data_IF_180150856924
#
_entry.id   IF_180150856924
#
_cell.length_a   1.000
_cell.length_b   1.000
_cell.length_c   1.000
_cell.angle_alpha   90.00
_cell.angle_beta   90.00
_cell.angle_gamma   90.00
#
_symmetry.space_group_name_H-M   'P 1'
#
loop_
_entity.id
_entity.type
_entity.pdbx_description
1 polymer ?
#
# COMPACT_ATOMS: atom_id res chain seq x y z
N UNK A 1 -23.41 17.91 -18.45
CA UNK A 1 -23.42 17.80 -16.79
C UNK A 1 -23.96 16.31 -16.86
N UNK A 2 -22.56 15.78 -15.78
CA UNK A 2 -22.65 14.21 -15.60
C UNK A 2 -23.32 14.45 -14.38
N UNK A 3 -24.32 13.83 -13.77
CA UNK A 3 -24.95 13.43 -12.77
C UNK A 3 -24.08 12.29 -11.99
N UNK A 4 -23.56 12.49 -11.37
CA UNK A 4 -22.77 11.72 -10.48
C UNK A 4 -23.48 9.92 -10.39
N UNK A 5 -23.89 9.07 -11.04
CA UNK A 5 -24.81 7.97 -10.91
C UNK A 5 -24.96 7.33 -9.51
N UNK A 6 -23.71 7.44 -9.03
CA UNK A 6 -23.91 6.93 -7.37
C UNK A 6 -24.40 8.07 -6.03
N UNK A 7 -24.52 9.39 -6.67
CA UNK A 7 -25.28 10.47 -5.51
C UNK A 7 -26.15 10.48 -5.08
N UNK A 8 -27.48 9.71 -5.69
CA UNK A 8 -28.66 9.02 -4.20
C UNK A 8 -27.98 8.25 -3.52
N UNK A 9 -27.35 7.15 -4.00
CA UNK A 9 -26.71 6.37 -2.64
C UNK A 9 -26.00 6.56 -1.53
N UNK A 10 -25.37 7.66 -1.70
CA UNK A 10 -24.00 8.24 -0.89
C UNK A 10 -25.23 9.17 -0.25
N UNK A 11 -26.16 10.21 -0.45
CA UNK A 11 -27.05 11.08 0.22
C UNK A 11 -27.76 10.47 0.77
N UNK A 12 -28.02 8.91 1.02
CA UNK A 12 -28.83 8.37 1.86
C UNK A 12 -28.15 8.41 3.07
N UNK A 13 -26.84 8.48 3.46
CA UNK A 13 -25.75 8.47 4.38
C UNK A 13 -25.47 9.74 5.02
N UNK A 14 -25.78 10.78 4.25
CA UNK A 14 -24.96 12.15 4.81
C UNK A 14 -25.84 13.50 4.35
N UNK A 15 -26.01 14.58 5.49
CA UNK A 15 -27.07 15.82 5.10
C UNK A 15 -26.24 16.14 3.79
N UNK A 16 -25.13 16.27 3.66
CA UNK A 16 -24.21 17.29 2.61
C UNK A 16 -23.44 16.28 2.06
N UNK A 17 -23.94 15.83 0.91
CA UNK A 17 -23.60 14.94 -0.60
C UNK A 17 -22.37 15.54 -0.95
N UNK A 18 -21.27 14.42 -0.70
CA UNK A 18 -19.58 14.50 -1.12
C UNK A 18 -19.62 13.71 -2.53
N UNK A 19 -19.03 14.15 -3.38
CA UNK A 19 -18.84 13.41 -4.80
C UNK A 19 -18.19 12.03 -4.29
N UNK A 20 -18.85 10.77 -5.14
CA UNK A 20 -18.76 9.44 -5.10
C UNK A 20 -16.93 9.31 -5.28
N UNK A 21 -16.53 8.11 -4.88
CA UNK A 21 -14.94 7.73 -5.00
C UNK A 21 -14.88 7.46 -6.82
N UNK A 22 -16.22 6.77 -7.23
CA UNK A 22 -16.27 6.54 -8.69
C UNK A 22 -15.80 7.71 -9.04
N UNK A 23 -16.70 9.01 -9.08
CA UNK A 23 -16.85 9.97 -9.79
C UNK A 23 -15.72 10.55 -9.69
N UNK A 24 -15.19 10.71 -8.58
CA UNK A 24 -13.22 11.35 -8.24
C UNK A 24 -12.38 10.69 -9.56
N UNK A 25 -12.84 9.63 -9.27
CA UNK A 25 -11.57 8.90 -10.22
C UNK A 25 -12.28 8.81 -11.53
N UNK A 26 -13.16 9.00 -11.86
CA UNK A 26 -13.76 9.17 -13.18
C UNK A 26 -13.41 10.41 -13.98
N UNK A 27 -13.44 11.41 -12.98
CA UNK A 27 -13.06 12.96 -13.00
C UNK A 27 -11.16 13.11 -12.87
N UNK A 28 -11.11 12.68 -12.65
CA UNK A 28 -9.34 12.27 -12.74
C UNK A 28 -8.66 11.32 -14.01
N UNK A 29 -10.13 10.37 -14.28
CA UNK A 29 -9.31 10.12 -15.63
C UNK A 29 -9.51 10.52 -16.65
N UNK A 30 -10.42 11.82 -16.55
CA UNK A 30 -10.87 12.69 -17.76
C UNK A 30 -9.28 13.66 -18.37
N UNK A 31 -8.87 14.26 -16.76
CA UNK A 31 -8.19 14.94 -17.18
C UNK A 31 -6.75 14.67 -17.58
N UNK A 32 -5.89 15.69 -17.79
CA UNK A 32 -4.40 15.05 -18.63
C UNK A 32 -3.56 15.18 -17.49
N UNK A 33 -3.69 15.95 -16.38
CA UNK A 33 -3.09 16.58 -15.30
C UNK A 33 -3.43 16.22 -14.03
N UNK A 34 -2.46 15.81 -13.05
CA UNK A 34 -2.82 15.69 -11.64
C UNK A 34 -3.56 17.12 -11.14
N UNK A 35 -4.86 16.96 -10.24
CA UNK A 35 -5.97 18.18 -9.68
C UNK A 35 -5.36 18.19 -8.55
N UNK A 36 -4.75 19.43 -7.83
CA UNK A 36 -4.99 19.91 -6.31
C UNK A 36 -6.16 20.01 -5.83
N UNK A 37 -6.23 20.16 -4.27
CA UNK A 37 -7.50 19.81 -3.63
C UNK A 37 -8.75 20.49 -4.17
N UNK A 38 -8.39 21.99 -4.43
CA UNK A 38 -8.69 23.02 -4.68
C UNK A 38 -9.42 23.04 -6.26
N UNK A 39 -8.51 22.86 -6.94
CA UNK A 39 -8.87 22.37 -8.23
C UNK A 39 -10.29 21.58 -8.49
N UNK A 40 -10.27 20.27 -7.85
CA UNK A 40 -11.17 19.45 -7.59
C UNK A 40 -12.55 20.03 -6.73
N UNK A 41 -12.40 20.84 -5.90
CA UNK A 41 -13.07 21.39 -5.24
C UNK A 41 -14.22 22.14 -6.24
N UNK A 42 -13.38 22.92 -6.97
CA UNK A 42 -13.74 24.02 -7.60
C UNK A 42 -14.96 23.44 -9.01
N UNK A 43 -14.14 22.13 -9.68
CA UNK A 43 -14.66 21.60 -10.68
C UNK A 43 -16.04 20.34 -9.97
N UNK A 44 -15.80 20.06 -9.09
CA UNK A 44 -16.95 19.28 -8.13
C UNK A 44 -17.86 20.26 -7.72
N UNK A 45 -17.80 21.25 -8.08
CA UNK A 45 -18.83 22.35 -7.21
C UNK A 45 -19.06 22.42 -5.67
N UNK A 46 -17.97 22.81 -5.22
CA UNK A 46 -17.88 21.89 -3.43
C UNK A 46 -17.53 23.63 -3.00
N UNK A 47 -18.19 24.22 -2.10
CA UNK A 47 -18.43 25.32 -1.67
C UNK A 47 -18.54 25.62 -0.29
N UNK A 48 -19.16 24.59 0.34
CA UNK A 48 -19.08 24.90 1.76
C UNK A 48 -18.04 24.20 2.93
N UNK A 49 -17.77 24.90 4.12
CA UNK A 49 -16.38 24.29 4.50
C UNK A 49 -16.72 22.81 5.08
N UNK A 50 -17.94 22.66 5.45
CA UNK A 50 -18.27 20.65 5.68
C UNK A 50 -17.88 20.05 4.50
N UNK A 51 -18.69 20.09 3.14
CA UNK A 51 -18.23 19.47 2.29
C UNK A 51 -16.58 19.30 1.69
N UNK A 52 -15.86 20.68 2.25
CA UNK A 52 -14.29 20.77 1.47
C UNK A 52 -13.82 19.60 2.78
N UNK A 53 -14.26 20.10 3.44
CA UNK A 53 -13.35 19.01 5.26
C UNK A 53 -14.18 17.21 4.74
N UNK A 54 -15.12 17.12 4.29
CA UNK A 54 -15.05 15.66 3.48
C UNK A 54 -14.71 15.33 2.16
N UNK A 55 -14.64 16.38 1.40
CA UNK A 55 -13.72 16.11 0.08
C UNK A 55 -12.45 15.53 1.06
N UNK A 56 -11.37 16.62 1.39
CA UNK A 56 -10.12 15.85 2.34
C UNK A 56 -10.54 14.75 2.88
N UNK A 57 -11.32 14.39 4.02
CA UNK A 57 -10.80 12.74 4.31
C UNK A 57 -11.39 12.09 3.47
N UNK A 58 -12.46 11.95 1.89
CA UNK A 58 -12.57 11.32 1.07
C UNK A 58 -11.23 10.85 0.43
N UNK A 59 -10.85 12.29 0.20
CA UNK A 59 -9.70 11.57 -0.80
C UNK A 59 -8.08 11.37 -0.18
N UNK A 60 -8.35 11.55 0.83
CA UNK A 60 -7.15 10.89 2.39
C UNK A 60 -7.18 9.36 2.43
N UNK A 61 -8.82 9.25 2.68
CA UNK A 61 -8.90 7.78 2.29
C UNK A 61 -8.71 7.02 1.07
N UNK A 62 -9.37 7.33 -0.28
CA UNK A 62 -8.75 7.08 -1.69
C UNK A 62 -7.18 6.85 -1.32
N UNK A 63 -6.61 7.69 -1.20
CA UNK A 63 -4.82 7.71 -0.79
C UNK A 63 -4.16 6.43 0.04
N UNK A 64 -5.10 6.64 1.18
CA UNK A 64 -4.51 5.21 1.81
C UNK A 64 -5.02 3.97 0.98
N UNK A 65 -5.92 3.76 0.18
CA UNK A 65 -6.29 2.62 -0.19
C UNK A 65 -5.64 2.13 -1.49
N UNK A 66 -4.55 3.33 -2.12
CA UNK A 66 -4.05 3.52 -3.10
C UNK A 66 -4.45 3.28 -3.82
N UNK A 67 -5.64 4.49 -4.40
CA UNK A 67 -6.55 4.65 -5.52
C UNK A 67 -5.98 5.83 -5.85
N UNK A 68 -5.92 6.65 -5.25
CA UNK A 68 -4.89 7.90 -5.72
C UNK A 68 -3.23 8.19 -4.85
N UNK A 69 -2.27 8.87 -5.78
CA UNK A 69 -1.32 9.10 -4.95
C UNK A 69 -0.94 11.01 -4.75
N UNK A 70 -0.62 11.18 -3.72
CA UNK A 70 -0.42 12.53 -3.16
C UNK A 70 0.82 12.77 -3.56
N UNK A 71 1.15 13.45 -5.02
CA UNK A 71 2.02 14.09 -4.87
C UNK A 71 2.96 15.53 -4.75
N UNK A 72 3.85 15.30 -4.82
CA UNK A 72 4.78 16.43 -4.10
C UNK A 72 4.78 17.79 -4.25
N UNK A 73 4.41 18.38 -5.10
CA UNK A 73 3.46 19.87 -6.11
C UNK A 73 2.19 20.21 -4.95
N UNK A 74 1.30 18.54 -4.51
CA UNK A 74 0.02 19.02 -3.87
C UNK A 74 -0.78 18.48 -4.74
N UNK A 75 -0.70 17.81 -5.38
CA UNK A 75 -1.77 17.49 -6.11
C UNK A 75 -2.21 16.05 -6.29
N UNK A 76 -3.13 15.23 -6.41
CA UNK A 76 -3.90 14.13 -6.79
C UNK A 76 -3.52 13.52 -7.94
N UNK A 77 -2.97 12.34 -8.13
CA UNK A 77 -3.05 11.71 -9.20
C UNK A 77 -3.10 10.17 -9.20
N UNK A 78 -3.94 9.36 -10.47
CA UNK A 78 -3.94 8.14 -10.97
C UNK A 78 -2.51 7.51 -10.61
N UNK A 79 -2.69 6.23 -9.56
CA UNK A 79 -1.44 5.17 -9.66
C UNK A 79 -0.68 5.14 -11.06
N UNK A 80 -1.87 4.57 -12.12
CA UNK A 80 -1.37 4.37 -13.27
C UNK A 80 -0.97 5.31 -14.27
N UNK A 81 -1.05 6.65 -13.88
CA UNK A 81 -0.53 7.70 -14.61
C UNK A 81 1.35 7.99 -14.05
N UNK A 82 1.58 7.98 -13.44
CA UNK A 82 2.75 7.43 -12.73
C UNK A 82 4.08 5.91 -12.61
N UNK A 83 3.28 5.41 -13.41
CA UNK A 83 3.75 3.91 -13.56
C UNK A 83 3.65 2.94 -12.62
N UNK A 84 2.35 3.43 -11.78
CA UNK A 84 2.71 3.13 -10.52
C UNK A 84 1.57 1.44 -10.76
N UNK A 85 1.91 0.19 -9.80
CA UNK A 85 1.39 -0.88 -9.88
C UNK A 85 1.45 -1.30 -8.73
N UNK A 86 -0.13 -1.78 -8.41
CA UNK A 86 -0.40 -2.25 -7.27
C UNK A 86 -0.77 -3.96 -7.39
N UNK A 87 0.51 -4.54 -6.26
CA UNK A 87 0.22 -5.72 -6.05
C UNK A 87 0.73 -6.54 -4.81
N UNK A 88 1.00 -7.51 -4.71
CA UNK A 88 1.24 -8.70 -3.42
C UNK A 88 2.41 -9.01 -3.82
N UNK A 89 3.61 -8.65 -2.15
CA UNK A 89 4.64 -9.10 -2.16
C UNK A 89 4.79 -10.64 -1.75
N UNK A 90 5.46 -11.34 -2.80
CA UNK A 90 5.98 -12.98 -2.20
C UNK A 90 7.12 -13.10 -2.24
N UNK A 91 7.51 -13.55 -0.50
CA UNK A 91 9.15 -12.85 -0.46
C UNK A 91 9.62 -14.46 -0.73
N UNK A 92 11.42 -14.23 -0.39
CA UNK A 92 12.11 -15.71 -0.73
C UNK A 92 12.71 -15.99 0.28
N UNK A 93 13.26 -17.49 0.73
CA UNK A 93 13.86 -17.37 1.97
C UNK A 93 15.20 -16.90 1.70
N UNK A 94 15.98 -16.56 0.64
CA UNK A 94 17.27 -15.59 0.38
C UNK A 94 17.12 -14.08 0.83
N UNK A 95 16.14 -14.44 0.59
CA UNK A 95 15.73 -12.44 0.86
C UNK A 95 15.48 -11.36 0.30
N UNK A 96 15.30 -12.26 -1.25
CA UNK A 96 14.95 -11.29 -2.33
C UNK A 96 12.91 -11.71 -2.50
N UNK A 97 12.83 -10.92 -3.34
CA UNK A 97 11.00 -11.77 -3.40
C UNK A 97 10.61 -11.29 -4.94
N UNK A 98 9.20 -11.63 -5.05
CA UNK A 98 8.61 -10.70 -5.87
C UNK A 98 7.77 -10.00 -5.83
N UNK A 99 7.15 -9.33 -6.76
CA UNK A 99 5.99 -8.24 -6.75
C UNK A 99 4.76 -9.05 -8.01
N UNK A 100 3.38 -9.61 -7.31
CA UNK A 100 2.74 -10.44 -8.08
C UNK A 100 1.80 -9.49 -8.47
N UNK A 101 1.23 -8.68 -9.40
CA UNK A 101 0.44 -7.54 -10.36
C UNK A 101 -0.42 -8.44 -10.52
N UNK A 102 -2.05 -8.41 -10.59
CA UNK A 102 -2.69 -8.39 -10.89
C UNK A 102 -3.66 -8.32 -12.49
N UNK A 103 -3.61 -9.39 -13.21
CA UNK A 103 -3.58 -9.16 -14.71
C UNK A 103 -2.29 -9.44 -15.60
N UNK A 104 -1.30 -9.05 -14.80
CA UNK A 104 -0.49 -9.83 -15.59
C UNK A 104 0.54 -10.95 -14.89
N UNK A 105 1.20 -11.61 -16.13
CA UNK A 105 1.82 -12.91 -16.20
C UNK A 105 2.87 -13.12 -15.36
N UNK A 106 3.52 -12.10 -15.87
CA UNK A 106 5.21 -11.98 -15.11
C UNK A 106 4.95 -11.30 -13.98
N UNK A 107 5.66 -11.85 -12.49
CA UNK A 107 5.91 -10.94 -11.40
C UNK A 107 7.26 -10.50 -11.48
N UNK A 108 6.89 -9.36 -11.21
CA UNK A 108 8.12 -8.09 -10.99
C UNK A 108 9.07 -8.52 -9.85
N UNK A 109 10.47 -8.76 -10.15
CA UNK A 109 11.83 -8.67 -9.20
C UNK A 109 11.75 -7.59 -7.78
N UNK A 110 11.60 -8.29 -6.53
CA UNK A 110 11.71 -7.01 -5.67
C UNK A 110 13.58 -7.57 -5.03
N UNK A 111 14.45 -6.68 -5.14
CA UNK A 111 15.72 -6.94 -4.17
C UNK A 111 15.62 -7.24 -2.94
N UNK A 112 16.72 -7.99 -2.25
CA UNK A 112 17.34 -7.79 -0.85
C UNK A 112 16.59 -6.60 -0.48
N UNK A 113 16.99 -5.56 -1.10
CA UNK A 113 16.99 -4.56 0.05
C UNK A 113 15.76 -3.73 0.06
N UNK A 114 14.92 -3.70 -1.02
CA UNK A 114 12.69 -3.75 -1.06
C UNK A 114 12.63 -4.57 -0.31
N UNK A 115 12.55 -5.35 -0.23
CA UNK A 115 12.40 -6.56 0.99
C UNK A 115 12.44 -6.27 2.18
N UNK A 116 13.61 -5.52 2.10
CA UNK A 116 13.76 -5.12 4.11
C UNK A 116 12.47 -3.61 4.35
N UNK A 117 11.76 -3.22 3.30
CA UNK A 117 10.56 -2.43 3.44
C UNK A 117 9.05 -2.92 3.89
N UNK A 118 9.09 -4.53 3.56
CA UNK A 118 8.54 -4.93 3.39
C UNK A 118 8.01 -6.49 4.00
N UNK A 119 7.12 -7.28 3.94
CA UNK A 119 7.19 -8.51 4.30
C UNK A 119 6.36 -9.56 3.60
N UNK A 120 6.63 -10.63 3.36
CA UNK A 120 5.73 -11.68 2.47
C UNK A 120 3.92 -11.89 2.85
N UNK A 121 3.40 -11.48 1.94
CA UNK A 121 1.92 -11.00 1.96
C UNK A 121 1.13 -9.65 1.81
N UNK A 122 2.62 -8.67 2.04
CA UNK A 122 2.03 -7.19 2.14
C UNK A 122 1.76 -6.89 0.70
N UNK A 123 0.37 -5.97 0.68
CA UNK A 123 0.03 -4.99 -0.51
C UNK A 123 0.50 -3.96 -0.74
N UNK A 124 1.33 -3.63 -1.78
CA UNK A 124 2.15 -2.58 -1.97
C UNK A 124 1.69 -1.82 -3.12
N UNK A 125 2.17 -0.28 -3.47
CA UNK A 125 2.33 -0.05 -4.28
C UNK A 125 3.83 0.11 -4.60
N UNK A 126 4.03 -0.20 -6.05
CA UNK A 126 5.42 -0.55 -6.46
C UNK A 126 5.64 0.36 -7.92
N UNK A 127 6.70 1.08 -7.93
CA UNK A 127 6.89 1.29 -9.50
C UNK A 127 7.61 0.27 -10.26
N UNK A 128 7.65 -0.46 -11.40
CA UNK A 128 7.95 -1.24 -12.24
C UNK A 128 9.64 -0.32 -12.68
N UNK A 129 10.62 -1.20 -12.90
CA UNK A 129 11.69 -0.56 -13.16
C UNK A 129 12.20 -1.16 -15.24
N UNK A 130 13.19 -1.18 -15.66
CA UNK A 130 13.97 -1.24 -16.71
C UNK A 130 13.94 -3.14 -16.21
N UNK A 131 15.02 -3.71 -17.02
CA UNK A 131 15.10 -4.93 -16.93
C UNK A 131 16.70 -4.96 -16.47
N UNK A 132 17.06 -5.82 -15.03
CA UNK A 132 17.95 -6.09 -14.42
C UNK A 132 19.23 -6.46 -16.08
N UNK A 133 20.43 -6.70 -15.50
CA UNK A 133 21.24 -7.23 -16.03
C UNK A 133 21.53 -8.52 -16.63
N UNK A 134 20.30 -9.61 -16.42
CA UNK A 134 19.88 -10.97 -16.10
C UNK A 134 18.38 -10.87 -16.92
N UNK A 135 18.50 -9.83 -17.48
CA UNK A 135 16.85 -9.55 -18.17
C UNK A 135 15.54 -9.97 -17.31
N UNK A 136 15.35 -9.09 -15.81
CA UNK A 136 14.50 -9.93 -15.23
C UNK A 136 13.53 -8.31 -14.98
N UNK A 137 12.48 -8.11 -14.75
CA UNK A 137 12.01 -6.90 -14.63
C UNK A 137 11.97 -6.97 -13.20
N UNK A 138 12.56 -5.71 -12.91
CA UNK A 138 12.67 -5.28 -11.23
C UNK A 138 11.39 -4.08 -10.77
N UNK A 139 11.28 -4.10 -9.30
CA UNK A 139 10.46 -3.46 -9.25
C UNK A 139 10.89 -2.93 -7.63
N UNK A 140 10.66 -1.23 -7.79
CA UNK A 140 10.75 -0.60 -6.24
C UNK A 140 9.55 -0.22 -5.41
N UNK A 141 9.52 -0.70 -4.25
CA UNK A 141 8.37 -0.14 -3.19
C UNK A 141 8.11 1.20 -3.40
N UNK A 142 7.17 1.82 -3.40
CA UNK A 142 7.20 3.38 -2.90
C UNK A 142 6.13 3.32 -1.76
N UNK A 143 5.59 2.70 -1.38
CA UNK A 143 4.43 2.05 -0.04
C UNK A 143 3.65 1.04 -0.06
N UNK A 144 4.27 0.37 1.40
CA UNK A 144 2.80 -0.22 1.43
C UNK A 144 1.38 0.08 1.68
N UNK A 145 0.45 -1.18 1.11
CA UNK A 145 -0.97 -0.28 1.57
C UNK A 145 -1.49 -0.67 2.40
N UNK A 146 -1.42 -2.15 2.28
CA UNK A 146 -2.54 -3.13 3.19
C UNK A 146 -1.20 -3.89 3.56
N UNK A 147 -0.11 -3.60 5.02
CA UNK A 147 0.60 -4.97 5.69
C UNK A 147 -0.56 -5.96 6.29
N UNK A 148 0.51 -7.02 6.01
CA UNK A 148 0.18 -8.74 6.36
C UNK A 148 0.04 -8.57 8.27
N UNK A 149 -0.94 -8.42 8.87
CA UNK A 149 -1.14 -8.38 9.91
C UNK A 149 -1.01 -9.75 10.95
N UNK A 150 -1.37 -10.92 10.32
CA UNK A 150 -1.01 -12.04 10.60
C UNK A 150 -0.46 -12.48 11.63
N UNK A 151 -0.72 -12.92 12.42
CA UNK A 151 0.32 -13.96 13.33
C UNK A 151 1.48 -14.59 12.96
N UNK A 152 2.66 -14.20 13.31
CA UNK A 152 3.69 -14.90 12.79
C UNK A 152 4.17 -16.25 13.81
N UNK A 153 3.77 -17.33 13.09
CA UNK A 153 4.49 -18.63 14.23
C UNK A 153 6.47 -18.50 14.24
N UNK A 154 6.52 -19.18 15.46
CA UNK A 154 8.30 -19.45 14.89
C UNK A 154 8.84 -19.74 16.47
N UNK A 155 10.03 -19.86 16.72
CA UNK A 155 10.39 -20.48 17.25
C UNK A 155 11.03 -19.36 18.22
N UNK A 156 11.11 -19.09 19.84
CA UNK A 156 11.82 -18.10 20.40
C UNK A 156 13.58 -18.95 21.05
N UNK A 157 14.81 -17.93 20.64
CA UNK A 157 15.89 -18.17 21.16
C UNK A 157 15.86 -17.12 21.26
N UNK A 158 17.61 -17.18 22.74
CA UNK A 158 18.15 -16.08 23.31
C UNK A 158 19.71 -16.06 22.44
N UNK A 159 20.27 -15.46 22.63
CA UNK A 159 21.67 -14.71 22.24
C UNK A 159 22.43 -13.76 22.83
N UNK A 160 23.23 -14.33 23.52
CA UNK A 160 23.87 -12.80 24.36
C UNK A 160 23.10 -11.84 25.29
N UNK A 161 21.64 -12.61 25.49
CA UNK A 161 20.91 -11.90 26.69
C UNK A 161 19.74 -11.04 25.72
N UNK A 162 20.00 -11.31 24.45
CA UNK A 162 19.02 -10.78 23.44
C UNK A 162 18.17 -11.98 23.07
N UNK A 163 16.56 -11.64 23.00
CA UNK A 163 15.56 -12.93 23.01
C UNK A 163 15.11 -12.35 20.93
N UNK A 164 14.86 -13.36 20.29
CA UNK A 164 14.42 -13.02 19.52
C UNK A 164 13.73 -14.35 18.40
N UNK A 165 12.29 -14.24 17.95
CA UNK A 165 12.04 -15.55 17.11
C UNK A 165 12.35 -15.40 15.73
N UNK A 166 12.45 -16.67 15.47
CA UNK A 166 12.74 -17.38 13.76
C UNK A 166 11.51 -17.76 13.74
N UNK A 167 11.42 -17.23 12.52
CA UNK A 167 9.82 -17.43 11.66
C UNK A 167 9.51 -18.88 11.11
N UNK A 168 8.80 -19.83 11.71
CA UNK A 168 8.83 -21.16 10.54
C UNK A 168 8.99 -21.04 8.94
N UNK A 169 8.03 -19.71 8.74
CA UNK A 169 7.87 -19.47 6.84
C UNK A 169 9.02 -19.20 6.82
N UNK A 170 9.67 -19.68 6.01
CA UNK A 170 11.01 -19.64 5.20
C UNK A 170 11.44 -18.32 4.28
N UNK A 171 9.97 -17.92 4.06
CA UNK A 171 9.58 -16.12 3.36
C UNK A 171 9.98 -15.20 3.99
N UNK A 172 9.69 -15.21 5.34
CA UNK A 172 10.22 -14.00 6.42
C UNK A 172 11.79 -14.62 6.59
N UNK A 173 12.67 -13.81 5.96
CA UNK A 173 14.03 -14.01 6.21
C UNK A 173 14.20 -13.65 7.14
N UNK A 174 14.21 -13.02 8.31
CA UNK A 174 14.51 -11.98 9.46
C UNK A 174 14.12 -12.74 10.96
N UNK A 175 14.69 -12.17 11.53
CA UNK A 175 14.71 -12.54 12.75
C UNK A 175 13.61 -11.52 13.22
N UNK A 176 13.47 -11.67 14.53
CA UNK A 176 12.30 -10.67 15.27
C UNK A 176 12.59 -10.63 16.54
N UNK A 177 13.16 -9.62 17.11
CA UNK A 177 13.27 -9.23 18.16
C UNK A 177 12.66 -9.01 18.85
N UNK A 178 12.34 -9.83 20.20
CA UNK A 178 11.75 -9.47 21.47
C UNK A 178 12.30 -8.45 22.53
N UNK A 179 11.51 -7.73 22.92
CA UNK A 179 11.82 -7.08 24.51
C UNK A 179 11.93 -8.18 25.49
N UNK A 180 12.47 -7.88 26.50
CA UNK A 180 12.56 -8.66 27.62
C UNK A 180 11.12 -8.50 27.98
N UNK A 181 10.29 -7.53 28.66
CA UNK A 181 8.72 -7.49 29.20
C UNK A 181 8.04 -8.26 28.44
N UNK A 182 8.24 -8.14 26.88
CA UNK A 182 7.42 -8.93 25.61
C UNK A 182 7.73 -9.95 25.76
N UNK A 183 8.39 -10.99 26.25
CA UNK A 183 8.44 -12.87 26.01
C UNK A 183 7.10 -13.19 26.77
N UNK A 184 6.20 -13.10 27.58
CA UNK A 184 4.78 -13.99 28.09
C UNK A 184 5.72 -15.12 28.48
N UNK A 185 7.06 -15.65 29.20
CA UNK A 185 6.73 -16.74 29.88
C UNK A 185 7.65 -17.67 28.80
N UNK A 186 8.15 -17.31 27.61
CA UNK A 186 8.99 -18.24 26.48
C UNK A 186 9.73 -18.64 27.04
N UNK A 187 10.06 -19.97 26.75
CA UNK A 187 11.47 -20.47 26.77
C UNK A 187 12.25 -20.57 25.82
N UNK A 188 13.76 -20.68 26.26
CA UNK A 188 14.52 -20.92 24.54
C UNK A 188 14.41 -22.81 23.78
N UNK A 189 14.20 -22.38 22.73
CA UNK A 189 13.94 -23.69 22.15
C UNK A 189 15.28 -24.52 22.02
N UNK A 190 15.73 -25.79 22.18
CA UNK A 190 16.46 -26.15 21.90
C UNK A 190 17.21 -26.40 20.27
N UNK A 191 18.17 -26.40 20.18
CA UNK A 191 19.13 -26.77 18.46
C UNK A 191 18.73 -28.26 18.29
N UNK A 192 17.90 -28.67 17.22
CA UNK A 192 18.16 -29.99 16.86
C UNK A 192 18.36 -29.94 15.85
#
# INVERSE_FOLDING_TARGET
MSQDPFQEREAEKYANPIPSREFILEHLTKREKPASRDELAVELHIEGEEQLEGLRRRLRAMERDGQLVFTRRQCYALPERLDLVKGTVIGHRDGYGFLRVEGRKDDLYLSSEQMKTCIHGDQVLAQPLGADRKGRREARIVRVLVPKTSQIVGRYFTEAGVGFVVPDDSRLSFDILIPPDQIMGARMALWS
#
